data_IF_579777562489
#
_entry.id   IF_579777562489
#
_cell.length_a   1.000
_cell.length_b   1.000
_cell.length_c   1.000
_cell.angle_alpha   90.00
_cell.angle_beta   90.00
_cell.angle_gamma   90.00
#
_symmetry.space_group_name_H-M   'P 1'
#
loop_
_entity.id
_entity.type
_entity.pdbx_description
1 polymer ?
#
# COMPACT_ATOMS: atom_id res chain seq x y z
N UNK A 1 -11.81 -6.96 -2.95
CA UNK A 1 -10.87 -8.68 -3.51
C UNK A 1 -11.51 -9.13 -3.91
N UNK A 2 -11.03 -9.88 -5.19
CA UNK A 2 -11.67 -11.02 -5.72
C UNK A 2 -10.69 -11.89 -5.00
N UNK A 3 -11.70 -12.64 -4.93
CA UNK A 3 -11.20 -14.20 -3.81
C UNK A 3 -11.39 -15.97 -5.01
N UNK A 4 -10.05 -15.91 -5.29
CA UNK A 4 -9.62 -17.07 -5.94
C UNK A 4 -9.82 -18.57 -5.27
N UNK A 5 -10.69 -19.68 -5.54
CA UNK A 5 -10.63 -20.38 -4.41
C UNK A 5 -9.87 -21.80 -4.87
N UNK A 6 -9.14 -22.44 -4.02
CA UNK A 6 -8.71 -23.64 -4.40
C UNK A 6 -9.83 -24.85 -4.86
N UNK A 7 -9.11 -25.80 -5.36
CA UNK A 7 -9.90 -27.04 -5.75
C UNK A 7 -11.06 -27.38 -4.68
N UNK A 8 -10.40 -27.20 -3.44
CA UNK A 8 -11.11 -27.59 -2.03
C UNK A 8 -11.96 -26.56 -1.37
N UNK A 9 -12.10 -25.30 -2.11
CA UNK A 9 -13.16 -24.35 -1.77
C UNK A 9 -12.82 -23.74 -0.89
N UNK A 10 -11.62 -23.93 -0.94
CA UNK A 10 -11.04 -22.42 0.29
C UNK A 10 -10.65 -21.55 -0.30
N UNK A 11 -10.54 -20.01 0.03
CA UNK A 11 -10.07 -18.91 -0.54
C UNK A 11 -8.99 -18.83 -0.28
N UNK A 12 -8.04 -18.65 -1.31
CA UNK A 12 -6.57 -18.50 -1.40
C UNK A 12 -6.01 -17.00 -1.63
N UNK A 13 -5.96 -16.29 -0.52
CA UNK A 13 -5.29 -15.40 -0.91
C UNK A 13 -3.71 -15.13 -1.57
N UNK A 14 -3.78 -14.75 -2.76
CA UNK A 14 -2.49 -15.00 -4.02
C UNK A 14 -1.47 -13.38 -3.57
N UNK A 15 -0.24 -13.10 -2.90
CA UNK A 15 0.45 -12.58 -2.82
C UNK A 15 1.22 -12.74 -4.26
N UNK A 16 1.74 -11.77 -5.09
CA UNK A 16 2.25 -11.16 -5.93
C UNK A 16 3.60 -10.28 -6.13
N UNK A 17 4.60 -11.13 -5.82
CA UNK A 17 5.98 -10.41 -5.23
C UNK A 17 6.60 -9.15 -6.50
N UNK A 18 5.99 -9.51 -7.38
CA UNK A 18 6.25 -8.81 -8.69
C UNK A 18 5.20 -7.61 -8.67
N UNK A 19 4.05 -7.37 -8.21
CA UNK A 19 2.80 -6.39 -8.23
C UNK A 19 2.86 -5.63 -6.67
N UNK A 20 3.37 -6.27 -5.72
CA UNK A 20 2.57 -6.08 -4.28
C UNK A 20 3.95 -6.16 -3.60
N UNK A 21 3.82 -5.38 -2.29
CA UNK A 21 4.49 -5.59 -0.93
C UNK A 21 4.17 -5.81 0.17
N UNK A 22 4.80 -6.56 1.03
CA UNK A 22 4.00 -6.74 2.34
C UNK A 22 3.57 -6.13 3.44
N UNK A 23 2.48 -5.71 4.17
CA UNK A 23 3.24 -4.78 4.78
C UNK A 23 4.41 -5.14 5.91
N UNK A 24 4.68 -5.48 6.24
CA UNK A 24 6.24 -6.51 7.21
C UNK A 24 7.48 -5.33 6.15
N UNK A 25 7.51 -5.73 4.96
CA UNK A 25 8.59 -5.64 3.99
C UNK A 25 8.48 -3.86 3.73
N UNK A 26 7.50 -3.51 3.71
CA UNK A 26 7.12 -1.76 3.83
C UNK A 26 7.02 -1.22 5.04
N UNK A 27 6.87 -1.54 6.35
CA UNK A 27 7.08 -1.38 7.22
C UNK A 27 8.58 -0.89 7.64
N UNK A 28 9.60 -2.17 7.35
CA UNK A 28 10.95 -2.08 7.14
C UNK A 28 11.81 -1.08 6.14
N UNK A 29 11.18 -1.18 4.80
CA UNK A 29 11.61 0.10 4.19
C UNK A 29 11.75 1.58 4.72
N UNK A 30 10.29 1.53 5.67
CA UNK A 30 9.80 2.86 6.22
C UNK A 30 11.15 3.33 6.85
N UNK A 31 11.57 2.19 7.91
CA UNK A 31 12.60 2.57 9.25
C UNK A 31 13.71 2.58 8.72
N UNK A 32 13.79 1.82 6.95
CA UNK A 32 15.85 1.63 7.24
C UNK A 32 15.97 2.99 6.49
N UNK A 33 15.76 3.87 6.07
CA UNK A 33 15.91 5.15 4.98
C UNK A 33 15.86 4.87 3.68
N UNK A 34 14.84 3.79 3.87
CA UNK A 34 14.59 3.41 1.87
C UNK A 34 13.14 3.53 1.76
N UNK A 35 12.50 4.77 2.77
CA UNK A 35 10.92 4.98 2.24
C UNK A 35 10.68 5.29 1.05
N UNK A 36 9.60 4.23 -0.05
CA UNK A 36 9.11 4.76 -1.10
C UNK A 36 8.52 5.89 -0.84
N UNK A 37 7.82 6.48 -2.46
CA UNK A 37 6.98 7.27 -2.48
C UNK A 37 5.67 6.99 -2.30
N UNK A 38 4.68 6.89 -1.29
CA UNK A 38 3.45 6.42 -0.82
C UNK A 38 2.40 7.57 -1.16
N UNK A 39 1.48 6.46 -2.20
CA UNK A 39 0.48 7.22 -2.75
C UNK A 39 -0.86 6.64 -2.43
N UNK A 40 -1.81 7.60 -1.68
CA UNK A 40 -3.33 7.02 -1.33
C UNK A 40 -4.28 6.89 -2.72
N UNK A 41 -4.47 5.62 -2.78
CA UNK A 41 -5.35 5.59 -4.03
C UNK A 41 -7.03 5.99 -3.50
N UNK A 42 -7.18 5.99 -2.47
CA UNK A 42 -8.50 6.25 -2.31
C UNK A 42 -8.99 7.71 -2.77
N UNK A 43 -10.38 7.71 -3.71
CA UNK A 43 -11.14 8.88 -3.88
C UNK A 43 -11.40 9.69 -2.87
N UNK A 44 -11.65 9.35 -1.53
CA UNK A 44 -11.69 10.42 -0.87
C UNK A 44 -10.54 9.82 0.89
N UNK A 45 -9.67 10.96 1.66
CA UNK A 45 -8.83 10.63 2.61
C UNK A 45 -10.21 9.44 4.00
N UNK A 46 -9.62 8.18 4.21
CA UNK A 46 -10.22 7.18 5.18
C UNK A 46 -9.65 7.70 6.89
N UNK A 47 -10.33 7.08 7.67
CA UNK A 47 -9.94 8.04 8.86
C UNK A 47 -8.01 7.45 9.51
N UNK A 48 -7.46 6.96 8.87
CA UNK A 48 -5.98 6.63 9.06
C UNK A 48 -5.53 6.44 7.44
N UNK A 49 -4.03 7.01 7.64
CA UNK A 49 -3.65 7.26 6.45
C UNK A 49 -1.82 6.38 6.60
N UNK A 50 -1.16 6.11 5.79
CA UNK A 50 0.50 6.13 6.33
C UNK A 50 1.21 7.15 5.68
N UNK A 51 1.76 7.83 6.93
CA UNK A 51 2.66 8.78 7.29
C UNK A 51 3.36 9.18 6.19
N UNK A 52 3.27 10.85 5.48
CA UNK A 52 4.05 11.27 4.17
C UNK A 52 3.26 10.63 3.14
N UNK A 53 2.52 10.21 3.10
CA UNK A 53 1.71 9.69 1.63
C UNK A 53 0.53 10.67 1.35
N UNK A 54 0.92 10.62 -0.37
CA UNK A 54 0.28 11.56 -0.94
C UNK A 54 -0.86 11.30 -1.40
N UNK A 55 -2.33 12.31 -1.83
CA UNK A 55 -3.23 11.39 -2.83
C UNK A 55 -2.76 11.34 -3.94
N UNK A 56 -3.26 10.03 -4.43
CA UNK A 56 -3.09 9.83 -5.88
C UNK A 56 -3.54 11.31 -6.90
N UNK A 57 -2.48 11.91 -7.76
CA UNK A 57 -2.64 12.95 -8.19
C UNK A 57 -3.60 12.30 -9.65
N UNK A 58 -3.93 13.68 -10.77
CA UNK A 58 -4.80 12.91 -11.62
C UNK A 58 -4.69 11.92 -12.82
N UNK A 59 -5.39 10.96 -13.05
CA UNK A 59 -5.39 10.28 -13.78
C UNK A 59 -4.03 9.82 -15.22
N UNK A 60 -3.40 11.17 -15.26
CA UNK A 60 -2.52 11.72 -16.22
C UNK A 60 -1.39 11.11 -15.84
N UNK A 61 -0.83 11.10 -14.25
CA UNK A 61 0.36 11.06 -13.36
C UNK A 61 1.11 10.04 -13.52
N UNK A 62 2.55 10.01 -13.77
CA UNK A 62 3.36 8.97 -13.65
C UNK A 62 4.32 8.55 -12.36
N UNK A 63 4.41 7.72 -12.37
CA UNK A 63 5.51 7.58 -10.84
C UNK A 63 6.85 8.14 -11.35
N UNK A 64 8.18 8.81 -10.88
CA UNK A 64 9.46 9.22 -11.37
C UNK A 64 10.11 7.62 -11.45
N UNK A 65 10.75 7.61 -12.16
CA UNK A 65 11.45 6.40 -12.73
C UNK A 65 12.62 5.76 -11.84
N UNK A 66 13.12 6.40 -11.25
CA UNK A 66 14.22 6.19 -10.56
C UNK A 66 13.84 5.70 -8.57
N UNK A 67 12.30 6.46 -8.60
CA UNK A 67 11.92 6.01 -6.76
C UNK A 67 11.24 5.07 -7.04
N UNK A 68 10.88 4.49 -5.91
CA UNK A 68 10.13 2.83 -5.25
C UNK A 68 8.84 3.52 -4.88
N UNK A 69 7.67 3.14 -5.56
CA UNK A 69 6.45 3.92 -5.69
C UNK A 69 5.45 2.39 -4.55
N UNK A 70 4.39 3.15 -3.79
CA UNK A 70 3.89 1.71 -3.09
C UNK A 70 2.55 2.62 -3.21
N UNK A 71 1.21 2.14 -3.81
CA UNK A 71 0.01 2.32 -4.21
C UNK A 71 -0.69 1.60 -2.78
N UNK A 72 -1.54 2.65 -1.93
CA UNK A 72 -2.51 1.77 -0.83
C UNK A 72 -3.76 2.34 -1.01
N UNK A 73 -4.73 1.86 -0.64
CA UNK A 73 -6.08 1.93 -0.49
C UNK A 73 -6.34 1.76 1.05
N UNK A 74 -7.98 1.03 1.13
CA UNK A 74 -7.96 0.56 2.48
C UNK A 74 -8.31 -1.33 2.53
N UNK A 75 -8.11 -1.89 1.44
CA UNK A 75 -8.44 -3.48 1.43
C UNK A 75 -7.25 -4.44 0.07
N UNK A 76 -6.92 -3.16 -0.21
CA UNK A 76 -5.55 -3.85 -1.03
C UNK A 76 -5.71 -3.77 -2.99
N UNK A 77 -7.34 -3.56 -3.27
CA UNK A 77 -8.26 -4.11 -3.85
C UNK A 77 -8.16 -2.83 -5.25
N UNK A 78 -7.93 -1.61 -4.97
CA UNK A 78 -8.07 -0.74 -6.00
C UNK A 78 -5.81 -0.43 -6.37
N UNK A 79 -5.66 -0.38 -5.21
CA UNK A 79 -3.81 -0.21 -5.67
C UNK A 79 -3.46 -0.96 -5.85
N UNK A 80 -3.77 -2.65 -6.08
CA UNK A 80 -3.20 -3.59 -6.90
C UNK A 80 -3.61 -3.55 -8.59
N UNK A 81 -5.11 -3.05 -8.44
CA UNK A 81 -5.30 -2.61 -10.22
C UNK A 81 -4.38 -1.44 -10.85
N UNK A 82 -4.29 -0.67 -9.76
CA UNK A 82 -3.55 0.61 -10.32
C UNK A 82 -2.20 0.52 -10.51
N UNK A 83 -1.64 -0.49 -9.50
CA UNK A 83 0.16 -0.73 -9.53
C UNK A 83 -0.10 -1.72 -11.00
N UNK A 84 -0.77 -2.76 -10.96
CA UNK A 84 -0.72 -3.07 -12.70
C UNK A 84 -0.47 -2.20 -13.92
N UNK A 85 -1.61 -1.44 -13.69
CA UNK A 85 -1.41 -0.58 -14.81
C UNK A 85 -0.55 0.16 -15.52
N UNK A 86 0.07 0.32 -14.24
CA UNK A 86 1.42 1.74 -14.63
C UNK A 86 2.35 0.65 -14.75
N UNK A 87 2.56 -0.71 -14.70
CA UNK A 87 3.68 -1.49 -14.98
C UNK A 87 3.53 -2.01 -16.33
N UNK A 88 2.47 -2.19 -16.42
CA UNK A 88 2.02 -2.59 -17.83
C UNK A 88 1.90 -1.23 -19.19
N UNK A 89 2.45 0.03 -18.54
CA UNK A 89 2.76 1.53 -19.10
C UNK A 89 4.67 1.34 -19.18
N UNK A 90 5.37 0.77 -18.26
CA UNK A 90 6.65 0.69 -17.85
C UNK A 90 6.99 0.93 -16.62
N UNK A 91 6.24 1.51 -15.52
CA UNK A 91 7.01 2.18 -14.31
C UNK A 91 6.93 0.43 -13.13
N UNK A 92 7.99 -0.11 -13.68
CA UNK A 92 8.88 -1.37 -13.01
C UNK A 92 8.49 -1.29 -11.42
N UNK A 93 8.82 0.13 -11.05
CA UNK A 93 9.53 0.43 -9.38
C UNK A 93 7.95 0.60 -8.68
N UNK A 94 6.42 0.06 -9.29
CA UNK A 94 5.48 0.56 -8.67
C UNK A 94 5.14 -0.56 -7.92
N UNK A 95 4.57 -1.16 -6.23
CA UNK A 95 4.35 -1.79 -6.01
C UNK A 95 2.59 -1.51 -5.68
N UNK A 96 1.78 -2.41 -5.24
CA UNK A 96 0.47 -1.98 -4.01
C UNK A 96 0.70 -2.78 -3.02
N UNK A 97 0.29 -1.99 -2.24
CA UNK A 97 0.46 -2.54 -0.44
C UNK A 97 -0.49 -3.64 -0.31
N UNK A 98 0.02 -4.99 -0.36
CA UNK A 98 -0.90 -6.36 0.00
C UNK A 98 -1.56 -6.30 0.83
N UNK A 99 -3.21 -6.63 1.11
CA UNK A 99 -3.85 -6.29 2.31
C UNK A 99 -4.28 -4.65 2.14
N UNK A 100 -3.91 -3.92 1.86
CA UNK A 100 -4.23 -2.59 1.78
C UNK A 100 -3.98 -2.17 3.45
N UNK A 101 -4.43 -1.01 4.19
CA UNK A 101 -4.61 -0.70 5.28
C UNK A 101 -4.83 -1.75 6.39
N UNK A 102 -6.06 -2.12 5.98
CA UNK A 102 -6.31 -3.50 7.52
C UNK A 102 -5.66 -4.14 7.53
N UNK A 103 -4.93 -4.67 6.02
CA UNK A 103 -3.90 -5.85 6.50
C UNK A 103 -2.57 -5.16 7.67
N UNK A 104 -2.06 -3.94 6.98
CA UNK A 104 -1.20 -3.55 7.46
C UNK A 104 -1.45 -3.08 9.35
N UNK A 105 -2.52 -2.73 9.32
CA UNK A 105 -2.59 -2.03 10.88
C UNK A 105 -2.50 -3.52 11.48
N UNK A 106 -3.46 -4.88 11.11
CA UNK A 106 -3.59 -5.55 11.41
C UNK A 106 -2.14 -6.61 12.10
N UNK A 107 -1.21 -6.58 10.83
CA UNK A 107 0.18 -7.27 10.85
C UNK A 107 1.55 -6.32 11.81
N UNK A 108 1.02 -5.10 12.09
CA UNK A 108 2.19 -4.67 12.93
C UNK A 108 1.56 -4.33 14.01
N UNK A 109 1.39 -5.04 15.10
CA UNK A 109 0.95 -4.70 16.59
C UNK A 109 2.22 -3.83 17.24
N UNK A 110 1.80 -2.51 17.60
CA UNK A 110 2.96 -1.35 17.82
C UNK A 110 3.46 -2.01 19.41
N UNK A 111 3.00 -3.17 20.47
CA UNK A 111 2.98 -3.52 21.08
C UNK A 111 4.97 -4.54 20.75
N UNK A 112 4.74 -5.03 19.82
CA UNK A 112 6.14 -5.77 18.89
C UNK A 112 6.89 -5.61 18.28
N UNK A 113 6.38 -4.16 17.73
CA UNK A 113 7.18 -3.67 16.10
C UNK A 113 8.69 -2.06 17.20
N UNK A 114 8.37 -2.11 18.34
CA UNK A 114 8.31 -0.56 18.96
C UNK A 114 8.21 1.09 18.39
N UNK A 115 7.39 1.91 18.68
CA UNK A 115 7.67 2.90 18.79
C UNK A 115 6.88 3.84 17.68
N UNK A 116 6.54 3.32 16.52
CA UNK A 116 6.33 3.76 15.47
C UNK A 116 5.63 2.79 14.27
N UNK A 117 4.03 2.73 13.64
CA UNK A 117 3.86 2.00 12.91
C UNK A 117 3.61 2.86 11.68
N UNK A 118 3.97 4.08 11.44
CA UNK A 118 3.42 4.77 10.47
C UNK A 118 2.36 4.97 9.50
N UNK A 119 1.35 4.61 10.87
CA UNK A 119 0.37 4.84 10.65
C UNK A 119 -0.03 6.13 11.36
N UNK A 120 -0.78 6.82 10.77
CA UNK A 120 -1.36 7.85 11.25
C UNK A 120 -3.29 8.53 10.69
N UNK A 121 -3.56 8.97 12.44
CA UNK A 121 -4.96 9.76 11.89
C UNK A 121 -5.15 10.28 10.69
N UNK A 122 -6.09 10.50 10.25
CA UNK A 122 -6.55 12.32 9.03
C UNK A 122 -7.38 13.05 10.02
N UNK A 123 -7.60 12.54 11.00
CA UNK A 123 -8.60 13.99 11.69
C UNK A 123 -7.56 14.78 12.67
N UNK A 124 -6.31 14.96 12.33
CA UNK A 124 -5.17 15.94 12.91
C UNK A 124 -4.94 16.59 12.08
N UNK A 125 -5.80 17.59 11.63
CA UNK A 125 -5.81 18.51 10.92
C UNK A 125 -6.42 19.73 11.26
N UNK A 126 -6.56 20.06 12.59
CA UNK A 126 -7.56 21.15 13.01
C UNK A 126 -7.10 21.59 13.93
N UNK A 127 -5.82 21.96 14.60
CA UNK A 127 -5.45 22.75 15.79
C UNK A 127 -4.59 23.80 15.25
#
# INVERSE_FOLDING_TARGET
MPTTYRDDGKPVVQFDPLLEISPFALFRRLREDRAPLLVDVRDRPGDRALEGAIPLPDDSWQPPEDVDVVLFDDDGGTAIAHAARLQQAGCERVRALFGGLELYEFSLDPEVVGERTYLVSTTEEAG
#
